data_IF_906629485421
#
_entry.id   IF_906629485421
#
_cell.length_a   1.000
_cell.length_b   1.000
_cell.length_c   1.000
_cell.angle_alpha   90.00
_cell.angle_beta   90.00
_cell.angle_gamma   90.00
#
_symmetry.space_group_name_H-M   'P 1'
#
loop_
_entity.id
_entity.type
_entity.pdbx_description
1 polymer ?
#
# COMPACT_ATOMS: atom_id res chain seq x y z
N UNK A 1 -0.43 1.00 27.92
CA UNK A 1 -0.07 1.58 26.02
C UNK A 1 -1.00 0.90 25.12
N UNK A 2 -1.74 1.80 24.21
CA UNK A 2 -2.45 1.63 23.38
C UNK A 2 -2.25 2.26 21.97
N UNK A 3 -2.54 2.06 20.92
CA UNK A 3 -1.75 2.15 19.77
C UNK A 3 -2.43 3.45 19.37
N UNK A 4 -1.97 4.71 19.03
CA UNK A 4 -2.92 5.89 18.38
C UNK A 4 -1.81 6.72 17.39
N UNK A 5 -3.07 6.67 16.54
CA UNK A 5 -2.62 7.56 15.35
C UNK A 5 -2.43 9.08 15.57
N UNK A 6 -1.59 9.49 15.04
CA UNK A 6 -0.94 10.99 14.33
C UNK A 6 -1.35 11.36 13.56
N UNK A 7 -1.25 10.99 12.91
CA UNK A 7 -1.43 11.66 11.45
C UNK A 7 -2.03 10.55 10.68
N UNK A 8 -2.98 10.78 9.80
CA UNK A 8 -3.30 10.11 8.44
C UNK A 8 -3.83 11.07 7.50
N UNK A 9 -3.81 10.30 6.17
CA UNK A 9 -4.60 10.83 5.03
C UNK A 9 -4.95 9.81 3.73
N UNK A 10 -5.20 9.55 2.90
CA UNK A 10 -5.69 9.17 1.84
C UNK A 10 -5.95 10.49 0.48
N UNK A 11 -5.32 10.00 -0.72
CA UNK A 11 -6.14 10.83 -1.58
C UNK A 11 -5.96 10.35 -3.13
N UNK A 12 -7.30 10.27 -3.95
CA UNK A 12 -7.10 9.83 -5.36
C UNK A 12 -6.12 10.43 -6.35
N UNK A 13 -5.60 9.74 -6.98
CA UNK A 13 -4.60 9.89 -8.02
C UNK A 13 -5.04 10.63 -9.23
N UNK A 14 -4.78 10.41 -10.22
CA UNK A 14 -5.45 11.37 -11.42
C UNK A 14 -7.13 10.61 -11.60
N UNK A 15 -7.17 9.68 -11.32
CA UNK A 15 -8.78 9.08 -11.03
C UNK A 15 -9.65 9.93 -10.73
N UNK A 16 -10.66 10.10 -10.96
CA UNK A 16 -12.30 10.35 -9.92
C UNK A 16 -12.48 9.32 -9.22
N UNK A 17 -11.22 8.04 -8.19
CA UNK A 17 -11.55 7.67 -7.42
C UNK A 17 -10.44 6.77 -7.12
N UNK A 18 -10.93 6.06 -5.57
CA UNK A 18 -9.14 6.21 -4.97
C UNK A 18 -9.44 4.28 -5.13
N UNK A 19 -8.07 3.38 -5.32
CA UNK A 19 -7.92 2.10 -5.46
C UNK A 19 -7.40 2.02 -3.84
N UNK A 20 -6.75 3.07 -3.52
CA UNK A 20 -6.19 2.85 -2.25
C UNK A 20 -7.71 3.06 -0.99
N UNK A 21 -7.07 2.08 0.33
CA UNK A 21 -7.81 2.14 1.37
C UNK A 21 -6.95 2.12 2.57
N UNK A 22 -7.28 3.09 3.67
CA UNK A 22 -7.09 3.31 4.96
C UNK A 22 -8.00 2.62 5.97
N UNK A 23 -7.46 1.68 7.01
CA UNK A 23 -8.07 0.55 7.68
C UNK A 23 -7.48 1.45 9.26
N UNK A 24 -7.98 1.82 10.43
CA UNK A 24 -7.59 2.50 11.35
C UNK A 24 -9.03 2.26 12.30
N UNK A 25 -8.46 1.78 13.78
CA UNK A 25 -9.41 1.58 14.42
C UNK A 25 -8.32 1.14 15.85
N UNK A 26 -8.05 2.47 16.94
CA UNK A 26 -7.33 2.40 17.94
C UNK A 26 -6.33 0.96 17.95
N UNK A 27 -7.22 -0.25 17.87
CA UNK A 27 -6.24 -1.02 18.06
C UNK A 27 -5.45 -1.72 17.09
N UNK A 28 -5.27 -1.10 15.97
CA UNK A 28 -4.99 -1.75 14.39
C UNK A 28 -5.02 -0.48 13.21
N UNK A 29 -4.12 -0.69 12.62
CA UNK A 29 -4.29 0.44 11.16
C UNK A 29 -3.49 -0.56 10.17
N UNK A 30 -4.10 -0.43 8.98
CA UNK A 30 -3.76 -1.14 7.79
C UNK A 30 -4.02 0.04 6.79
N UNK A 31 -3.31 -0.70 5.64
CA UNK A 31 -3.35 0.47 4.38
C UNK A 31 -3.75 -0.37 3.28
N UNK A 32 -4.57 -0.57 2.29
CA UNK A 32 -4.27 -1.11 0.89
C UNK A 32 -3.50 -0.44 0.01
N UNK A 33 -3.37 -0.75 -0.93
CA UNK A 33 -3.07 -0.35 -2.41
C UNK A 33 -3.48 -1.29 -3.38
N UNK A 34 -4.51 -0.81 -3.92
CA UNK A 34 -5.38 -1.72 -5.32
C UNK A 34 -4.90 -1.59 -6.14
N UNK A 35 -4.89 -2.72 -7.18
CA UNK A 35 -4.49 -2.52 -8.60
C UNK A 35 -5.31 -3.24 -9.21
N UNK A 36 -6.32 -2.68 -10.31
CA UNK A 36 -7.33 -3.21 -11.23
C UNK A 36 -6.37 -3.88 -12.27
N UNK A 37 -7.09 -4.79 -13.01
CA UNK A 37 -6.69 -5.84 -13.94
C UNK A 37 -6.74 -5.20 -15.36
N UNK A 38 -5.45 -5.82 -15.82
CA UNK A 38 -4.97 -4.96 -17.39
C UNK A 38 -5.80 -5.06 -18.15
N UNK A 39 -7.13 -5.21 -18.47
CA UNK A 39 -8.19 -6.20 -19.31
C UNK A 39 -8.13 -4.34 -19.45
N UNK A 40 -8.80 -3.92 -20.83
CA UNK A 40 -9.43 -2.65 -20.94
C UNK A 40 -11.33 -2.75 -20.80
N UNK A 41 -11.74 -3.66 -20.23
CA UNK A 41 -13.11 -3.88 -19.83
C UNK A 41 -13.51 -2.91 -18.96
N UNK A 42 -15.21 -2.75 -19.26
CA UNK A 42 -15.27 -1.91 -17.97
C UNK A 42 -15.47 -2.95 -16.83
N UNK A 43 -15.61 -2.67 -15.65
CA UNK A 43 -15.52 -2.85 -14.54
C UNK A 43 -16.74 -3.84 -14.08
N UNK A 44 -16.81 -5.29 -13.23
CA UNK A 44 -17.11 -6.28 -13.27
C UNK A 44 -17.67 -6.03 -12.36
N UNK A 45 -18.00 -5.40 -11.53
CA UNK A 45 -18.55 -5.16 -10.17
C UNK A 45 -19.20 -3.62 -10.63
N UNK A 46 -19.91 -3.69 -11.07
CA UNK A 46 -20.94 -2.35 -11.73
C UNK A 46 -21.19 -1.19 -11.19
N UNK A 47 -21.55 -1.36 -9.87
CA UNK A 47 -21.37 -0.19 -8.45
C UNK A 47 -20.34 0.37 -8.20
N UNK A 48 -19.39 -0.05 -8.45
CA UNK A 48 -17.81 0.68 -8.40
C UNK A 48 -17.25 0.98 -9.81
N UNK A 49 -16.32 1.92 -10.08
CA UNK A 49 -15.88 2.85 -10.57
C UNK A 49 -14.45 1.83 -10.99
N UNK A 50 -14.08 0.86 -10.16
CA UNK A 50 -13.09 -0.25 -10.25
C UNK A 50 -13.20 -1.33 -9.88
N UNK A 51 -12.80 -1.87 -10.37
CA UNK A 51 -12.92 -3.41 -9.82
C UNK A 51 -11.88 -3.78 -8.41
N UNK A 52 -11.00 -2.88 -8.63
CA UNK A 52 -9.73 -3.03 -7.13
C UNK A 52 -10.19 -1.63 -5.78
N UNK A 53 -11.11 -1.01 -6.51
CA UNK A 53 -11.85 -0.16 -4.89
C UNK A 53 -12.89 -0.93 -4.54
N UNK A 54 -13.62 -1.60 -5.45
CA UNK A 54 -14.36 -2.81 -5.11
C UNK A 54 -13.68 -3.49 -4.13
N UNK A 55 -12.99 -4.17 -4.47
CA UNK A 55 -12.13 -5.45 -4.11
C UNK A 55 -11.43 -5.05 -2.09
N UNK A 56 -11.06 -3.68 -2.15
CA UNK A 56 -10.73 -3.02 -1.51
C UNK A 56 -11.34 -2.79 -0.43
N UNK A 57 -12.86 -2.20 -0.71
CA UNK A 57 -13.96 -1.93 0.11
C UNK A 57 -14.79 -3.07 0.83
N UNK A 58 -14.58 -4.09 -0.07
CA UNK A 58 -15.18 -5.45 0.59
C UNK A 58 -14.14 -5.95 1.52
N UNK A 59 -12.60 -6.02 1.06
CA UNK A 59 -11.88 -6.51 1.90
C UNK A 59 -11.87 -5.72 3.53
N UNK A 60 -11.27 -4.24 3.32
CA UNK A 60 -11.64 -3.53 4.03
C UNK A 60 -12.69 -3.58 5.37
N UNK A 61 -13.58 -4.04 4.63
CA UNK A 61 -14.78 -4.17 5.51
C UNK A 61 -14.72 -5.11 6.27
N UNK A 62 -14.96 -6.40 5.65
CA UNK A 62 -14.39 -7.50 6.75
C UNK A 62 -13.41 -7.43 7.66
N UNK A 63 -12.01 -6.90 7.42
CA UNK A 63 -11.01 -6.76 8.61
C UNK A 63 -11.56 -5.92 9.49
N UNK A 64 -12.22 -4.79 9.07
CA UNK A 64 -12.85 -3.80 10.34
C UNK A 64 -13.79 -4.62 11.06
N UNK A 65 -14.34 -5.45 10.50
CA UNK A 65 -15.59 -6.14 11.61
C UNK A 65 -14.21 -7.49 12.59
N UNK A 66 -13.39 -7.80 12.01
CA UNK A 66 -12.81 -8.97 12.31
C UNK A 66 -11.41 -8.75 12.93
N UNK A 67 -10.32 -7.70 12.91
CA UNK A 67 -8.83 -7.78 12.99
C UNK A 67 -8.73 -7.08 14.72
N UNK A 68 -9.96 -7.25 15.75
CA UNK A 68 -10.22 -7.27 16.77
C UNK A 68 -10.37 -8.48 17.38
N UNK A 69 -10.37 -9.97 16.68
CA UNK A 69 -10.39 -10.82 17.22
C UNK A 69 -8.89 -11.68 17.30
N UNK A 70 -8.23 -10.95 18.05
CA UNK A 70 -7.15 -11.72 18.21
C UNK A 70 -6.39 -13.28 18.36
N UNK A 71 -7.40 -14.12 18.06
CA UNK A 71 -7.37 -15.80 18.28
C UNK A 71 -6.88 -16.15 16.83
N UNK A 72 -6.97 -15.30 15.79
CA UNK A 72 -6.47 -15.28 14.75
C UNK A 72 -5.22 -14.24 14.25
N UNK A 73 -4.27 -14.58 13.55
CA UNK A 73 -3.64 -14.06 12.63
C UNK A 73 -3.76 -12.63 11.80
N UNK A 74 -3.52 -11.70 11.35
CA UNK A 74 -3.79 -11.21 10.34
C UNK A 74 -3.77 -11.61 9.05
N UNK A 75 -3.08 -12.70 8.78
CA UNK A 75 -3.06 -13.21 7.78
C UNK A 75 -3.91 -14.36 7.40
N UNK A 76 -4.71 -15.16 8.50
CA UNK A 76 -6.09 -16.08 8.32
C UNK A 76 -7.15 -14.89 7.95
N UNK A 77 -6.74 -13.87 8.69
CA UNK A 77 -7.96 -12.81 8.43
C UNK A 77 -8.28 -11.99 6.90
N UNK A 78 -6.76 -11.89 6.80
CA UNK A 78 -7.13 -11.67 4.93
C UNK A 78 -7.82 -13.00 4.35
N UNK A 79 -7.03 -14.08 4.34
CA UNK A 79 -7.29 -15.65 3.63
C UNK A 79 -9.20 -15.95 3.44
N UNK A 80 -9.42 -15.11 4.72
CA UNK A 80 -11.12 -15.29 5.07
C UNK A 80 -11.77 -13.97 4.42
N UNK A 81 -11.58 -13.08 4.37
CA UNK A 81 -11.09 -11.81 3.46
C UNK A 81 -11.43 -11.99 1.96
N UNK A 82 -10.02 -12.60 1.35
CA UNK A 82 -10.46 -13.22 0.22
C UNK A 82 -11.58 -14.07 0.06
N UNK A 83 -12.09 -15.28 0.99
CA UNK A 83 -12.57 -16.19 0.12
C UNK A 83 -14.08 -15.61 0.12
N UNK A 84 -14.05 -14.45 0.84
CA UNK A 84 -15.72 -13.14 1.20
C UNK A 84 -15.89 -12.71 -0.23
N UNK A 85 -14.54 -12.20 -0.55
CA UNK A 85 -14.43 -11.21 -1.66
C UNK A 85 -14.97 -12.29 -2.96
N UNK A 86 -14.16 -13.72 -2.73
CA UNK A 86 -14.03 -14.58 -4.26
C UNK A 86 -15.72 -14.87 -4.18
N UNK A 87 -16.47 -14.93 -3.18
CA UNK A 87 -17.62 -15.79 -3.47
C UNK A 87 -19.04 -14.39 -3.82
N UNK A 88 -18.14 -13.06 -4.00
CA UNK A 88 -19.23 -11.51 -4.23
C UNK A 88 -18.92 -11.54 -5.56
N UNK A 89 -17.52 -12.19 -6.08
CA UNK A 89 -16.88 -11.61 -7.26
C UNK A 89 -17.62 -12.52 -8.60
N UNK A 90 -18.47 -11.44 -9.24
CA UNK A 90 -19.33 -12.00 -11.02
C UNK A 90 -18.33 -12.40 -11.82
N UNK A 91 -17.07 -12.09 -12.14
CA UNK A 91 -16.67 -12.07 -13.47
C UNK A 91 -15.72 -13.50 -13.10
N UNK A 92 -15.10 -13.30 -14.46
CA UNK A 92 -14.28 -14.86 -14.94
C UNK A 92 -12.77 -14.65 -13.82
N UNK A 93 -12.62 -16.03 -13.23
CA UNK A 93 -11.18 -15.72 -12.38
C UNK A 93 -9.86 -16.38 -13.24
N UNK A 94 -9.35 -14.76 -13.44
CA UNK A 94 -8.47 -15.26 -14.13
C UNK A 94 -7.08 -14.29 -13.72
N UNK A 95 -6.15 -14.88 -13.79
CA UNK A 95 -5.01 -13.72 -13.13
C UNK A 95 -5.14 -12.29 -13.91
N UNK A 96 -5.43 -12.38 -15.27
CA UNK A 96 -5.32 -10.91 -15.83
C UNK A 96 -6.51 -10.04 -15.61
N UNK A 97 -7.73 -10.65 -15.42
CA UNK A 97 -8.84 -9.82 -14.80
C UNK A 97 -8.82 -9.61 -13.91
N UNK A 98 -9.12 -10.52 -12.43
CA UNK A 98 -9.09 -10.43 -11.10
C UNK A 98 -8.33 -9.28 -10.54
N UNK A 99 -8.66 -8.44 -9.60
CA UNK A 99 -8.32 -7.03 -8.90
C UNK A 99 -7.11 -8.40 -7.84
N UNK A 100 -6.17 -6.89 -7.55
CA UNK A 100 -5.45 -7.31 -6.57
C UNK A 100 -5.18 -6.13 -5.61
N UNK A 101 -4.38 -6.16 -4.22
CA UNK A 101 -3.63 -5.64 -3.59
C UNK A 101 -2.89 -5.86 -2.49
N UNK A 102 -1.40 -4.42 -2.77
CA UNK A 102 -0.42 -4.92 -1.70
C UNK A 102 -1.32 -3.90 -0.62
N UNK A 103 -1.42 -4.67 0.87
CA UNK A 103 -1.36 -4.76 1.97
C UNK A 103 -0.25 -5.11 3.23
N UNK A 104 -0.08 -3.54 3.96
CA UNK A 104 0.39 -3.74 5.41
C UNK A 104 -0.62 -3.30 6.25
N UNK A 105 -0.39 -4.40 7.26
CA UNK A 105 -1.11 -4.22 8.57
C UNK A 105 -0.35 -4.05 10.02
N UNK A 106 -0.62 -3.56 10.77
CA UNK A 106 -0.25 -3.72 11.94
C UNK A 106 -1.37 -3.50 12.84
N UNK A 107 -1.27 -4.75 14.24
CA UNK A 107 -2.46 -4.89 15.02
C UNK A 107 -1.61 -5.01 17.01
N UNK A 108 -2.27 -4.23 17.37
CA UNK A 108 -1.75 -4.34 19.04
C UNK A 108 -2.46 -5.74 19.42
N UNK A 109 -1.80 -6.71 19.92
CA UNK A 109 -2.15 -7.75 20.82
C UNK A 109 -1.39 -7.98 21.53
N UNK A 110 -1.88 -7.51 23.49
CA UNK A 110 -1.39 -7.37 24.57
C UNK A 110 -0.32 -6.74 24.95
N UNK A 111 0.60 -7.55 25.00
CA UNK A 111 2.30 -6.41 25.01
C UNK A 111 2.80 -6.83 23.66
N UNK A 112 1.86 -7.56 22.55
CA UNK A 112 3.28 -7.40 20.98
C UNK A 112 2.42 -6.71 19.98
N UNK A 113 2.91 -6.22 19.34
CA UNK A 113 2.27 -5.97 18.00
C UNK A 113 3.14 -6.28 16.62
N UNK A 114 1.67 -7.24 16.11
CA UNK A 114 1.19 -8.07 15.37
C UNK A 114 1.86 -7.41 13.63
N UNK A 115 3.05 -7.23 13.05
CA UNK A 115 2.93 -6.84 11.94
C UNK A 115 3.02 -7.82 10.79
N UNK A 116 1.79 -7.14 9.88
CA UNK A 116 1.87 -7.76 8.08
C UNK A 116 2.02 -6.83 6.95
N UNK A 117 2.86 -7.36 6.23
CA UNK A 117 2.89 -6.95 4.81
C UNK A 117 2.88 -7.95 3.85
N UNK A 118 2.18 -7.46 2.85
CA UNK A 118 1.96 -8.29 1.68
C UNK A 118 1.97 -7.35 0.37
N UNK A 119 2.74 -6.98 -0.64
CA UNK A 119 3.05 -6.09 -1.62
C UNK A 119 3.68 -4.95 -1.94
N UNK A 120 4.09 -4.01 -2.32
CA UNK A 120 4.52 -2.97 -2.46
C UNK A 120 4.50 -1.85 -1.42
N UNK A 121 3.13 -2.27 -0.37
CA UNK A 121 2.89 -1.55 0.49
C UNK A 121 4.26 -0.78 1.79
N UNK A 122 4.94 0.05 1.78
CA UNK A 122 5.75 0.39 2.75
C UNK A 122 5.40 0.27 4.14
N UNK A 123 5.97 -0.68 5.15
CA UNK A 123 5.71 -0.77 6.61
C UNK A 123 6.84 -0.15 6.99
N UNK A 124 7.40 0.80 8.13
CA UNK A 124 8.25 0.90 8.89
C UNK A 124 7.82 1.32 10.25
N UNK A 125 9.00 -0.08 11.52
CA UNK A 125 8.83 0.26 12.50
C UNK A 125 10.10 1.11 12.78
N UNK A 126 9.99 1.96 13.63
CA UNK A 126 11.35 3.23 14.87
C UNK A 126 10.97 2.06 16.32
N UNK A 127 12.09 1.90 16.50
CA UNK A 127 12.11 1.73 17.76
C UNK A 127 12.84 2.49 19.25
N UNK A 128 12.22 2.58 20.09
CA UNK A 128 13.11 3.50 20.97
C UNK A 128 14.79 3.85 21.11
N UNK A 129 15.41 2.30 20.85
CA UNK A 129 16.84 2.35 20.16
C UNK A 129 17.29 3.68 18.87
N UNK A 130 16.03 3.67 18.68
CA UNK A 130 16.31 4.66 17.53
C UNK A 130 16.27 3.80 15.75
N UNK A 131 16.71 2.58 15.84
CA UNK A 131 16.89 1.67 15.08
C UNK A 131 15.01 1.25 14.37
N UNK A 132 15.30 1.63 12.85
CA UNK A 132 14.33 1.08 12.15
C UNK A 132 14.10 -0.69 11.29
N UNK A 133 12.95 -1.08 11.57
CA UNK A 133 12.53 -2.20 10.69
C UNK A 133 11.99 -1.91 9.64
N UNK A 134 12.61 -2.76 8.34
CA UNK A 134 11.76 -2.53 7.50
C UNK A 134 11.07 -3.80 6.69
N UNK A 135 9.84 -3.67 6.08
CA UNK A 135 9.70 -5.19 5.14
C UNK A 135 9.47 -5.04 3.78
N UNK A 136 10.38 -5.24 3.12
CA UNK A 136 11.08 -4.80 1.55
C UNK A 136 10.17 -5.90 0.85
N UNK A 137 9.71 -5.18 -0.32
CA UNK A 137 9.28 -6.43 -1.28
C UNK A 137 9.77 -5.91 -2.69
N UNK A 138 11.07 -6.91 -2.90
CA UNK A 138 12.18 -6.87 -3.46
C UNK A 138 11.44 -7.45 -4.92
N UNK A 139 11.29 -8.31 -5.24
CA UNK A 139 9.95 -8.96 -6.77
C UNK A 139 9.63 -7.97 -7.60
N UNK A 140 8.87 -7.43 -6.73
CA UNK A 140 7.84 -6.45 -7.63
C UNK A 140 8.41 -5.04 -7.82
N UNK A 141 9.49 -4.58 -6.86
CA UNK A 141 10.20 -3.56 -7.04
C UNK A 141 11.35 -3.48 -8.39
N UNK A 142 12.01 -5.32 -8.41
CA UNK A 142 12.47 -5.27 -9.31
C UNK A 142 11.85 -5.29 -10.58
N UNK A 143 10.59 -5.85 -11.18
CA UNK A 143 9.84 -5.88 -12.20
C UNK A 143 9.34 -4.60 -12.51
N UNK A 144 9.02 -3.58 -11.78
CA UNK A 144 8.51 -2.36 -11.59
C UNK A 144 9.56 -1.16 -12.03
N UNK A 145 11.08 -1.57 -11.91
CA UNK A 145 11.93 -0.43 -12.44
C UNK A 145 12.34 -1.45 -13.86
N UNK A 146 12.04 -2.35 -14.14
CA UNK A 146 12.44 -3.08 -15.47
C UNK A 146 11.84 -2.57 -16.18
N UNK A 147 10.46 -2.56 -16.13
CA UNK A 147 9.21 -2.00 -17.41
C UNK A 147 9.50 -0.21 -17.35
N UNK A 148 9.82 -0.01 -16.25
CA UNK A 148 10.36 2.08 -16.23
C UNK A 148 11.84 2.21 -16.98
N UNK A 149 13.06 1.02 -16.61
CA UNK A 149 13.82 1.04 -17.64
C UNK A 149 12.84 1.08 -19.31
N UNK A 150 12.63 0.14 -19.74
CA UNK A 150 11.91 -0.51 -20.79
C UNK A 150 11.33 1.29 -21.81
N UNK A 151 10.33 1.62 -20.84
CA UNK A 151 9.54 3.30 -21.19
C UNK A 151 10.64 4.15 -21.37
N UNK A 152 11.26 4.09 -20.39
CA UNK A 152 12.70 5.21 -20.18
C UNK A 152 13.24 5.18 -22.18
N UNK A 153 13.61 3.90 -21.97
CA UNK A 153 14.61 3.68 -23.32
C UNK A 153 13.35 4.01 -25.10
N UNK A 154 12.37 3.76 -24.54
CA UNK A 154 11.54 3.79 -25.74
C UNK A 154 11.48 5.30 -26.01
N UNK A 155 10.88 6.18 -25.00
CA UNK A 155 11.14 7.59 -25.17
C UNK A 155 12.15 8.39 -25.93
N UNK A 156 13.52 7.89 -25.40
CA UNK A 156 14.84 8.36 -25.68
C UNK A 156 14.89 7.78 -27.08
N UNK A 157 13.45 7.10 -28.24
CA UNK A 157 13.87 7.18 -29.58
C UNK A 157 12.93 7.71 -29.63
N UNK A 158 12.48 9.44 -29.09
CA UNK A 158 11.35 10.71 -29.69
C UNK A 158 10.08 10.34 -29.59
N UNK A 159 9.63 9.20 -28.36
CA UNK A 159 8.65 8.82 -28.61
C UNK A 159 7.80 9.54 -27.24
N UNK A 160 6.50 9.96 -27.13
CA UNK A 160 5.88 10.75 -25.83
C UNK A 160 5.90 9.29 -24.70
N UNK A 161 5.83 10.08 -22.97
CA UNK A 161 5.64 9.68 -22.16
C UNK A 161 4.51 8.51 -21.87
N UNK A 162 3.37 9.20 -22.31
CA UNK A 162 1.66 8.53 -22.77
C UNK A 162 2.29 6.98 -23.86
N UNK A 163 2.76 7.35 -24.73
CA UNK A 163 2.92 6.11 -25.84
C UNK A 163 3.79 5.04 -25.59
N UNK A 164 4.88 5.69 -24.40
CA UNK A 164 6.24 4.77 -23.97
C UNK A 164 5.46 4.02 -22.77
N UNK A 165 4.51 4.50 -21.96
CA UNK A 165 3.74 3.88 -21.41
C UNK A 165 2.48 2.50 -21.89
N UNK A 166 2.39 3.24 -22.42
CA UNK A 166 1.28 2.09 -23.37
C UNK A 166 1.94 1.16 -24.28
N UNK A 167 3.31 1.55 -25.03
CA UNK A 167 4.13 0.37 -25.66
C UNK A 167 4.51 -0.99 -24.72
N UNK A 168 4.52 -0.34 -23.22
CA UNK A 168 5.26 -1.35 -22.48
C UNK A 168 4.28 -2.35 -21.65
N UNK A 169 2.93 -2.16 -21.95
CA UNK A 169 1.62 -2.94 -21.71
C UNK A 169 1.91 -3.94 -21.54
N UNK A 170 2.46 -5.18 -22.63
CA UNK A 170 2.56 -6.67 -22.33
C UNK A 170 3.65 -6.59 -21.93
N UNK A 171 4.27 -5.96 -21.35
CA UNK A 171 5.46 -6.18 -20.07
C UNK A 171 4.58 -6.25 -18.86
N UNK A 172 3.89 -5.27 -18.71
CA UNK A 172 3.43 -5.01 -17.20
C UNK A 172 1.89 -6.12 -17.79
N UNK A 173 1.35 -6.67 -18.20
CA UNK A 173 0.77 -7.85 -18.11
C UNK A 173 1.96 -9.26 -17.67
N UNK A 174 2.67 -9.02 -18.53
CA UNK A 174 3.81 -10.08 -18.40
C UNK A 174 4.29 -10.19 -16.41
N UNK A 175 4.24 -9.53 -16.29
CA UNK A 175 4.80 -9.06 -14.61
C UNK A 175 3.50 -9.20 -13.81
N UNK A 176 2.11 -8.56 -14.54
CA UNK A 176 0.72 -9.19 -13.50
C UNK A 176 0.84 -11.04 -13.50
N UNK A 177 1.26 -11.56 -14.97
CA UNK A 177 0.90 -13.08 -14.44
C UNK A 177 2.25 -13.56 -13.37
N UNK A 178 2.95 -12.69 -12.84
CA UNK A 178 4.55 -13.15 -11.94
C UNK A 178 3.28 -13.31 -10.54
N UNK A 179 2.15 -12.76 -10.47
CA UNK A 179 1.60 -12.22 -8.87
C UNK A 179 1.01 -13.79 -8.20
N UNK A 180 1.87 -14.10 -6.92
CA UNK A 180 1.43 -14.90 -6.36
C UNK A 180 2.23 -16.37 -7.27
N UNK A 181 2.89 -15.86 -8.06
CA UNK A 181 3.70 -17.60 -8.81
C UNK A 181 5.32 -17.78 -8.03
N UNK A 182 5.98 -19.16 -7.84
CA UNK A 182 7.15 -19.10 -7.94
C UNK A 182 8.31 -17.93 -8.67
N UNK A 183 8.90 -17.29 -7.77
CA UNK A 183 9.73 -15.95 -8.57
C UNK A 183 8.89 -15.10 -8.88
N UNK A 184 8.11 -14.82 -8.77
CA UNK A 184 6.90 -13.44 -8.23
C UNK A 184 6.64 -12.90 -7.30
N UNK A 185 5.96 -11.80 -7.35
CA UNK A 185 5.71 -10.88 -5.89
C UNK A 185 4.37 -11.79 -5.18
N UNK A 186 4.11 -10.74 -4.43
CA UNK A 186 2.97 -11.49 -3.45
C UNK A 186 1.90 -10.67 -3.12
N UNK A 187 0.90 -10.33 -3.78
CA UNK A 187 -0.04 -9.68 -3.51
C UNK A 187 -1.29 -10.51 -2.68
N UNK A 188 -2.60 -9.64 -2.12
CA UNK A 188 -4.02 -10.61 -2.03
C UNK A 188 -4.80 -10.25 -3.84
N UNK A 189 -5.44 -11.11 -3.44
CA UNK A 189 -6.24 -11.49 -4.82
C UNK A 189 -7.62 -12.64 -4.61
N UNK A 190 -8.44 -12.85 -5.32
CA UNK A 190 -9.53 -13.61 -5.21
C UNK A 190 -9.12 -14.84 -5.13
N UNK A 191 -7.76 -15.34 -5.70
CA UNK A 191 -7.45 -16.79 -5.43
C UNK A 191 -6.91 -17.35 -3.79
N UNK A 192 -6.54 -16.11 -2.99
CA UNK A 192 -6.63 -15.98 -1.51
C UNK A 192 -5.01 -16.64 -1.63
N UNK A 193 -4.05 -16.95 -2.18
CA UNK A 193 -2.91 -17.64 -2.43
C UNK A 193 -1.76 -16.61 -2.29
N UNK A 194 -0.74 -16.79 -1.04
CA UNK A 194 0.50 -15.81 -1.67
C UNK A 194 1.39 -16.71 -0.91
N UNK A 195 2.68 -16.75 -1.38
CA UNK A 195 3.96 -17.29 -1.17
C UNK A 195 4.83 -16.32 -0.03
N UNK A 196 4.80 -15.39 0.32
CA UNK A 196 5.72 -14.58 0.79
C UNK A 196 5.06 -13.52 1.65
N UNK A 197 4.30 -13.83 2.65
CA UNK A 197 3.94 -12.96 3.79
C UNK A 197 4.75 -12.00 4.29
N UNK A 198 5.36 -11.16 4.97
CA UNK A 198 6.43 -11.16 6.12
C UNK A 198 5.54 -10.44 7.01
N UNK A 199 5.98 -11.24 7.93
CA UNK A 199 5.46 -11.32 9.38
C UNK A 199 6.50 -11.07 10.24
N UNK A 200 6.08 -10.33 11.21
CA UNK A 200 6.80 -10.18 12.77
C UNK A 200 6.35 -9.53 13.93
N UNK A 201 6.45 -10.46 15.17
CA UNK A 201 5.87 -9.65 16.30
C UNK A 201 6.82 -9.19 17.42
N UNK A 202 6.72 -7.92 17.93
CA UNK A 202 7.10 -7.33 18.01
C UNK A 202 7.30 -7.05 19.65
N UNK A 203 8.06 -6.46 20.59
CA UNK A 203 7.56 -6.73 22.23
C UNK A 203 7.01 -4.31 22.00
N UNK A 204 5.77 -4.50 22.15
CA UNK A 204 4.61 -2.84 22.20
C UNK A 204 6.15 -2.24 22.84
N UNK A 205 6.21 -2.58 24.32
CA UNK A 205 7.31 -1.58 24.83
C UNK A 205 8.31 -0.98 23.97
N UNK A 206 8.97 -1.99 23.10
CA UNK A 206 10.45 -1.33 22.49
C UNK A 206 9.93 -0.04 21.21
N UNK A 207 8.63 -0.03 21.17
CA UNK A 207 8.47 1.18 19.81
C UNK A 207 8.02 2.33 20.07
N UNK A 208 8.79 2.89 19.00
CA UNK A 208 8.65 4.50 19.27
C UNK A 208 7.51 4.99 18.35
N UNK A 209 7.79 4.65 17.34
CA UNK A 209 6.28 4.73 15.94
C UNK A 209 6.44 3.64 15.08
N UNK A 210 5.54 3.78 13.78
CA UNK A 210 4.93 3.00 13.31
C UNK A 210 4.50 3.58 12.06
N UNK A 211 5.15 3.59 10.99
CA UNK A 211 4.93 4.23 9.41
C UNK A 211 4.38 3.29 8.37
N UNK A 212 3.08 3.50 7.53
CA UNK A 212 2.66 2.87 6.63
C UNK A 212 2.24 3.42 5.38
N UNK A 213 2.71 3.25 4.36
CA UNK A 213 2.42 3.93 3.22
C UNK A 213 2.18 3.29 2.31
N UNK A 214 1.34 3.82 0.95
CA UNK A 214 1.25 3.38 -0.61
C UNK A 214 2.25 3.47 -1.39
N UNK A 215 2.52 3.14 -2.29
CA UNK A 215 3.93 3.53 -2.88
C UNK A 215 3.60 4.43 -4.11
N UNK A 216 2.36 5.63 -4.24
CA UNK A 216 1.80 6.51 -4.34
C UNK A 216 2.62 7.64 -3.74
N UNK A 217 2.52 7.50 -2.63
CA UNK A 217 2.70 8.77 -1.12
C UNK A 217 4.59 8.14 -1.35
N UNK A 218 4.84 6.99 -1.67
CA UNK A 218 6.34 6.75 -1.11
C UNK A 218 7.25 7.89 -2.65
N UNK A 219 6.61 8.22 -3.51
CA UNK A 219 6.83 8.88 -4.36
C UNK A 219 7.94 10.09 -4.13
N UNK A 220 7.52 10.50 -2.56
CA UNK A 220 8.18 11.58 -2.01
C UNK A 220 9.42 11.07 -1.75
N UNK A 221 10.54 10.16 -1.89
CA UNK A 221 11.40 9.52 -1.85
C UNK A 221 12.03 9.78 -3.51
N UNK A 222 11.16 9.22 -4.55
CA UNK A 222 11.48 9.60 -5.73
C UNK A 222 11.88 10.59 -5.99
N UNK A 223 10.93 12.08 -5.28
CA UNK A 223 11.42 13.30 -5.97
C UNK A 223 11.97 13.70 -5.20
N UNK A 224 12.92 13.16 -4.67
CA UNK A 224 14.41 13.55 -3.43
C UNK A 224 13.87 14.62 -2.24
N UNK A 225 12.37 14.64 -2.17
CA UNK A 225 11.81 15.41 -0.89
C UNK A 225 12.13 14.74 0.29
N UNK A 226 12.12 13.08 0.34
CA UNK A 226 12.93 12.65 1.04
C UNK A 226 13.52 11.43 1.38
N UNK A 227 15.04 11.22 1.63
CA UNK A 227 16.05 10.49 1.01
C UNK A 227 16.09 8.90 1.11
N UNK A 228 15.41 8.64 2.02
CA UNK A 228 14.88 6.65 1.74
C UNK A 228 13.48 6.44 2.83
N UNK A 229 13.40 5.62 3.08
CA UNK A 229 12.06 4.98 4.08
C UNK A 229 12.40 5.69 5.10
N UNK A 230 13.56 5.75 5.92
CA UNK A 230 14.10 6.45 7.62
C UNK A 230 13.56 7.86 7.50
N UNK A 231 13.98 7.80 6.24
CA UNK A 231 14.00 9.48 6.82
C UNK A 231 12.23 10.37 6.18
N UNK A 232 11.74 9.37 5.13
CA UNK A 232 9.77 9.72 4.92
C UNK A 232 9.32 9.41 6.20
N UNK A 233 9.74 8.38 7.28
CA UNK A 233 9.17 8.13 8.54
C UNK A 233 9.28 9.31 9.43
N UNK A 234 10.60 10.03 9.62
CA UNK A 234 10.84 10.63 10.65
C UNK A 234 10.30 11.85 10.43
N UNK A 235 10.14 12.37 8.65
CA UNK A 235 9.81 13.56 8.25
C UNK A 235 7.96 13.43 8.47
N UNK A 236 7.47 11.99 8.67
CA UNK A 236 6.07 12.01 9.10
C UNK A 236 5.57 12.18 10.23
N UNK A 237 6.50 11.79 11.70
CA UNK A 237 6.69 12.23 13.09
C UNK A 237 6.46 13.64 12.61
N UNK A 238 7.36 14.29 12.35
CA UNK A 238 7.38 16.26 12.48
C UNK A 238 6.77 16.57 11.57
N UNK A 239 6.13 16.18 10.63
CA UNK A 239 5.66 17.39 9.59
C UNK A 239 3.82 17.01 9.76
N UNK A 240 3.49 15.87 9.43
CA UNK A 240 2.61 14.62 9.41
C UNK A 240 2.22 14.43 8.18
N UNK A 241 1.30 13.57 8.05
CA UNK A 241 0.95 12.77 6.34
C UNK A 241 0.60 14.10 5.89
N UNK A 242 -0.04 15.14 5.92
CA UNK A 242 -0.71 15.81 4.91
C UNK A 242 -0.04 17.14 4.68
N UNK A 243 0.85 17.27 5.03
CA UNK A 243 1.81 17.87 4.93
C UNK A 243 2.71 17.63 3.66
N UNK A 244 3.34 16.53 4.17
CA UNK A 244 3.75 15.96 2.82
C UNK A 244 3.26 15.27 2.16
N UNK A 245 1.71 15.16 1.80
CA UNK A 245 0.98 14.62 0.72
C UNK A 245 1.11 15.90 0.07
N UNK A 246 0.48 17.40 0.34
CA UNK A 246 0.73 18.55 0.08
C UNK A 246 2.22 18.55 -0.90
N UNK A 247 3.61 18.40 -0.26
CA UNK A 247 4.58 18.78 -1.32
C UNK A 247 4.54 17.48 -2.43
N UNK A 248 4.31 16.12 -2.02
CA UNK A 248 4.32 15.48 -3.07
C UNK A 248 3.29 15.96 -4.09
N UNK A 249 1.86 16.46 -3.88
CA UNK A 249 0.91 17.06 -5.10
C UNK A 249 1.72 18.41 -5.69
N UNK A 250 2.51 19.01 -5.07
CA UNK A 250 3.08 19.98 -5.60
C UNK A 250 4.28 19.63 -6.69
N UNK A 251 4.72 18.66 -6.25
CA UNK A 251 6.32 18.12 -6.72
C UNK A 251 5.55 17.23 -8.32
N UNK A 252 4.56 16.31 -7.99
CA UNK A 252 3.69 15.98 -8.93
C UNK A 252 2.72 16.74 -9.87
N UNK A 253 2.06 18.25 -9.61
CA UNK A 253 1.92 18.97 -10.34
C UNK A 253 3.45 19.73 -11.42
N UNK A 254 4.08 19.78 -10.78
CA UNK A 254 5.62 20.73 -11.56
C UNK A 254 5.84 19.54 -12.39
N UNK A 255 5.44 18.14 -12.70
CA UNK A 255 6.19 17.16 -13.62
C UNK A 255 5.13 16.13 -13.93
N UNK A 256 4.04 17.04 -14.93
CA UNK A 256 3.18 16.47 -15.61
C UNK A 256 3.54 15.12 -16.87
N UNK A 257 4.80 15.81 -17.05
CA UNK A 257 5.14 15.23 -18.13
C UNK A 257 6.27 13.54 -17.42
N UNK A 258 6.00 13.63 -16.49
CA UNK A 258 7.16 12.50 -15.92
C UNK A 258 8.21 12.43 -16.27
N UNK A 259 8.97 13.95 -16.31
CA UNK A 259 10.54 14.28 -16.87
C UNK A 259 11.38 14.43 -15.72
N UNK A 260 11.68 14.58 -14.40
CA UNK A 260 12.31 14.31 -13.53
C UNK A 260 12.03 13.07 -12.64
N UNK A 261 10.84 12.76 -12.76
CA UNK A 261 11.14 11.63 -11.77
C UNK A 261 9.93 10.77 -12.65
N UNK A 262 10.56 9.88 -13.64
CA UNK A 262 9.74 8.49 -14.55
C UNK A 262 8.87 7.83 -13.77
N UNK A 263 7.83 7.87 -14.20
CA UNK A 263 6.88 6.94 -13.16
C UNK A 263 5.24 6.86 -14.45
N UNK A 264 4.63 5.45 -14.30
CA UNK A 264 3.52 4.99 -15.00
C UNK A 264 2.51 5.99 -14.74
N UNK A 265 2.30 6.47 -13.70
CA UNK A 265 1.11 7.50 -13.55
C UNK A 265 1.57 8.96 -13.16
N UNK A 266 0.81 10.14 -13.82
CA UNK A 266 1.09 11.14 -13.19
C UNK A 266 1.23 11.68 -12.50
N UNK A 267 -0.15 11.09 -11.27
CA UNK A 267 -0.63 11.21 -9.92
C UNK A 267 -1.27 9.63 -9.84
N UNK A 268 -0.15 8.84 -8.86
CA UNK A 268 -1.01 7.70 -7.94
C UNK A 268 -1.83 7.92 -7.02
N UNK A 269 -2.23 7.32 -6.48
CA UNK A 269 -3.14 6.88 -5.21
C UNK A 269 -2.44 7.12 -4.03
N UNK A 270 -2.44 7.97 -2.73
CA UNK A 270 -1.37 7.92 -2.35
C UNK A 270 -2.25 8.22 -0.77
N UNK A 271 -1.85 7.07 0.18
CA UNK A 271 -1.77 7.00 1.66
C UNK A 271 -1.51 6.92 2.35
N UNK A 272 -1.09 7.43 3.73
CA UNK A 272 -0.06 7.06 4.58
C UNK A 272 -0.52 7.48 5.71
N UNK A 273 0.01 6.79 6.86
CA UNK A 273 -0.60 6.76 8.43
C UNK A 273 0.45 6.60 9.23
N UNK A 274 0.71 7.33 10.18
CA UNK A 274 2.01 7.48 11.44
C UNK A 274 1.29 7.16 12.52
N UNK A 275 1.71 6.18 13.48
CA UNK A 275 1.06 5.65 14.59
C UNK A 275 2.35 5.90 15.42
N UNK A 276 1.84 6.04 17.15
CA UNK A 276 2.83 5.67 18.39
C UNK A 276 2.29 4.82 19.34
N UNK A 277 2.86 3.89 20.04
CA UNK A 277 1.99 4.25 21.77
C UNK A 277 1.77 5.11 22.24
N UNK A 278 0.50 5.20 22.79
CA UNK A 278 0.36 5.90 23.95
C UNK A 278 0.12 5.29 25.28
N UNK A 279 0.74 6.23 26.29
CA UNK A 279 0.13 5.47 27.57
C UNK A 279 -0.94 6.25 28.19
N UNK A 280 -1.40 5.13 28.59
CA UNK A 280 -3.25 5.41 29.32
C UNK A 280 -3.50 6.36 30.20
N UNK A 281 -1.57 6.48 30.96
CA UNK A 281 -1.44 7.31 31.96
C UNK A 281 -1.97 8.63 32.11
N UNK A 282 -1.57 9.08 30.84
CA UNK A 282 -1.83 10.48 30.78
C UNK A 282 -3.08 11.18 30.71
N UNK A 283 -3.83 10.20 30.53
CA UNK A 283 -5.56 10.45 30.51
C UNK A 283 -6.12 10.98 32.06
N UNK A 284 -5.42 10.73 33.34
CA UNK A 284 -6.13 10.73 34.20
C UNK A 284 -5.33 12.39 34.79
N UNK A 285 -4.82 12.76 34.38
CA UNK A 285 -3.99 14.07 34.68
C UNK A 285 -4.86 15.60 34.27
N UNK A 286 -6.32 14.98 33.33
CA UNK A 286 -6.96 15.98 32.55
C UNK A 286 -8.24 16.13 33.39
N UNK A 287 -8.90 15.27 34.19
CA UNK A 287 -10.00 15.32 34.78
C UNK A 287 -9.56 15.98 36.41
#
# INVERSE_FOLDING_TARGET
>A
MKLSCLSSATRPGDKAYNEDALLLNGAFCGIFDGATGLTNSAPVMSNYLSDAAWFVEESKQYLELHLQDTSQTIQQLCQKAMAVCRSRWKGAISVDAIPSAGFAAVRQNGTVLECFCLGDVSLSVRLLSGAFLYFPEQELSLLDETALQAAIAYRKEGHSWANAVTHIRPLLQKHRRMRNQPGGYSALDLLGHWLNARTVNLPFSQIRSIFLCSDGFAQLIDFGIAKDLSDLHRRTEQEGVKSLLSLLTQAQQTDQNCVKVPRFKRMDDATAAILQPKDCSTLQSLL
#
